data_IF_594681734536
#
_entry.id   IF_594681734536
#
_cell.length_a   1.000
_cell.length_b   1.000
_cell.length_c   1.000
_cell.angle_alpha   90.00
_cell.angle_beta   90.00
_cell.angle_gamma   90.00
#
_symmetry.space_group_name_H-M   'P 1'
#
loop_
_entity.id
_entity.type
_entity.pdbx_description
1 polymer ?
#
# COMPACT_ATOMS: atom_id res chain seq x y z
N UNK A 1 1.16 14.61 -17.32
CA UNK A 1 0.91 13.44 -15.99
C UNK A 1 -0.25 14.22 -14.86
N UNK A 2 -0.75 13.96 -14.07
CA UNK A 2 -1.57 14.46 -13.33
C UNK A 2 -1.79 14.02 -11.72
N UNK A 3 -2.17 15.25 -10.69
CA UNK A 3 -2.41 15.27 -9.36
C UNK A 3 -3.38 15.12 -8.91
N UNK A 4 -4.03 13.74 -8.40
CA UNK A 4 -4.84 14.25 -7.76
C UNK A 4 -5.64 13.00 -6.49
N UNK A 5 -6.09 13.55 -5.44
CA UNK A 5 -6.27 12.83 -4.28
C UNK A 5 -7.87 12.95 -3.75
N UNK A 6 -7.94 12.11 -3.52
CA UNK A 6 -9.93 11.47 -2.75
C UNK A 6 -9.43 11.42 -0.72
N UNK A 7 -10.55 12.20 -0.35
CA UNK A 7 -10.41 11.19 1.32
C UNK A 7 -11.78 10.45 1.24
N UNK A 8 -11.31 9.17 2.00
CA UNK A 8 -12.10 8.48 2.64
C UNK A 8 -12.64 8.56 3.61
N UNK A 9 -13.60 7.65 3.46
CA UNK A 9 -14.92 7.98 4.30
C UNK A 9 -14.58 7.62 5.74
N UNK A 10 -13.33 6.70 6.12
CA UNK A 10 -13.18 5.99 7.05
C UNK A 10 -11.47 6.11 7.32
N UNK A 11 -10.61 6.64 8.11
CA UNK A 11 -9.07 6.34 8.59
C UNK A 11 -8.80 4.86 8.22
N UNK A 12 -7.33 4.25 7.58
CA UNK A 12 -7.61 2.81 7.28
C UNK A 12 -6.30 2.41 7.32
N UNK A 13 -5.76 1.62 7.63
CA UNK A 13 -4.30 0.89 7.37
C UNK A 13 -4.19 -0.52 6.39
N UNK A 14 -5.60 -0.71 5.95
CA UNK A 14 -5.53 -1.31 5.26
C UNK A 14 -5.04 -1.29 3.48
N UNK A 15 -3.64 -2.43 3.50
CA UNK A 15 -3.51 -1.89 2.06
C UNK A 15 -3.98 -2.35 0.91
N UNK A 16 -4.63 -2.82 0.95
CA UNK A 16 -5.47 -2.98 -0.35
C UNK A 16 -7.25 -1.90 -0.64
N UNK A 17 -7.33 -1.61 0.67
CA UNK A 17 -8.40 -0.12 0.40
C UNK A 17 -7.35 0.76 0.21
N UNK A 18 -6.48 1.28 0.41
CA UNK A 18 -5.71 2.07 0.10
C UNK A 18 -5.20 2.13 -1.20
N UNK A 19 -4.58 0.84 -1.92
CA UNK A 19 -4.96 0.48 -3.11
C UNK A 19 -5.58 0.53 -4.28
N UNK A 20 -7.08 0.04 -3.80
CA UNK A 20 -8.18 0.60 -4.48
C UNK A 20 -7.98 1.78 -4.64
N UNK A 21 -8.23 2.86 -3.84
CA UNK A 21 -8.16 3.73 -4.24
C UNK A 21 -7.83 4.79 -5.56
N UNK A 22 -5.95 5.05 -4.89
CA UNK A 22 -5.11 4.24 -5.91
C UNK A 22 -4.93 3.98 -7.06
N UNK A 23 -5.28 2.77 -7.44
CA UNK A 23 -6.47 2.19 -8.90
C UNK A 23 -7.21 3.41 -9.34
N UNK A 24 -8.19 3.53 -8.63
CA UNK A 24 -9.69 4.61 -9.37
C UNK A 24 -9.19 6.00 -9.93
N UNK A 25 -8.21 6.56 -8.44
CA UNK A 25 -7.79 7.86 -9.15
C UNK A 25 -6.57 7.86 -10.94
N UNK A 26 -5.71 6.24 -10.46
CA UNK A 26 -5.32 6.34 -12.09
C UNK A 26 -6.16 6.26 -13.32
N UNK A 27 -7.17 5.01 -12.91
CA UNK A 27 -8.40 4.90 -13.68
C UNK A 27 -8.78 5.89 -14.47
N UNK A 28 -9.41 7.03 -13.57
CA UNK A 28 -10.24 7.89 -13.90
C UNK A 28 -9.07 9.15 -14.25
N UNK A 29 -8.42 9.38 -14.38
CA UNK A 29 -7.20 10.79 -15.13
C UNK A 29 -6.50 10.15 -16.15
N UNK A 30 -5.71 8.47 -16.17
CA UNK A 30 -5.06 7.68 -16.94
C UNK A 30 -5.47 7.87 -18.28
N UNK A 31 -4.40 8.82 -19.69
CA UNK A 31 -4.95 8.90 -21.10
C UNK A 31 -4.05 7.78 -21.55
N UNK A 32 -3.66 6.87 -21.10
CA UNK A 32 -3.31 5.47 -22.33
C UNK A 32 -1.61 6.14 -22.26
N UNK A 33 -1.08 6.75 -21.73
CA UNK A 33 0.38 7.39 -22.19
C UNK A 33 1.73 6.90 -21.70
N UNK A 34 2.68 6.50 -22.08
CA UNK A 34 3.39 5.93 -21.35
C UNK A 34 4.19 6.58 -19.88
N UNK A 35 4.02 5.67 -18.77
CA UNK A 35 4.20 5.92 -17.15
C UNK A 35 5.04 6.12 -16.53
N UNK A 36 6.15 6.83 -16.34
CA UNK A 36 7.63 7.18 -15.88
C UNK A 36 7.80 7.54 -14.78
N UNK A 37 7.15 7.72 -14.10
CA UNK A 37 7.17 7.85 -12.51
C UNK A 37 5.35 7.84 -11.94
N UNK A 38 5.07 7.66 -10.86
CA UNK A 38 3.91 7.41 -9.98
C UNK A 38 4.57 7.76 -8.34
N UNK A 39 3.99 9.25 -7.73
CA UNK A 39 4.21 9.36 -6.40
C UNK A 39 3.01 9.40 -6.03
N UNK A 40 3.26 8.46 -4.39
CA UNK A 40 1.67 8.30 -3.61
C UNK A 40 1.90 9.29 -2.05
N UNK A 41 0.91 9.92 -1.74
CA UNK A 41 1.20 10.42 -0.61
C UNK A 41 -0.22 10.33 0.26
N UNK A 42 -0.07 10.14 1.77
CA UNK A 42 -1.21 9.79 2.55
C UNK A 42 -1.69 11.32 3.02
N UNK A 43 -1.87 11.22 3.25
CA UNK A 43 -2.17 12.49 4.63
C UNK A 43 -3.65 12.53 5.53
N UNK A 44 -3.80 13.78 6.28
CA UNK A 44 -4.85 13.28 7.73
C UNK A 44 -4.40 11.91 8.25
N UNK A 45 -3.18 11.55 9.08
CA UNK A 45 -3.07 10.59 9.60
C UNK A 45 -3.53 10.65 10.98
N UNK A 46 -3.92 9.30 11.60
CA UNK A 46 -4.58 9.60 12.92
C UNK A 46 -3.65 8.45 13.36
N UNK A 47 -3.95 8.25 15.16
CA UNK A 47 -3.24 7.31 15.61
C UNK A 47 -4.21 6.14 15.73
N UNK A 48 -3.94 5.10 15.80
CA UNK A 48 -4.91 3.65 15.52
C UNK A 48 -5.22 3.13 16.99
N UNK A 49 -6.36 3.83 17.34
CA UNK A 49 -7.30 3.70 18.68
C UNK A 49 -8.28 2.45 18.67
N UNK A 50 -9.09 2.52 17.46
CA UNK A 50 -10.07 1.90 17.33
C UNK A 50 -10.77 1.00 15.47
N UNK A 51 -11.26 0.53 15.54
CA UNK A 51 -12.18 0.19 14.59
C UNK A 51 -13.10 0.37 14.52
N UNK A 52 -13.75 0.74 13.31
CA UNK A 52 -15.11 1.14 12.92
C UNK A 52 -15.73 -0.33 12.83
N UNK A 53 -16.55 -0.84 13.50
CA UNK A 53 -17.34 -2.04 12.93
C UNK A 53 -18.51 -1.91 11.51
N UNK A 54 -18.56 -3.09 10.59
CA UNK A 54 -19.19 -2.71 9.62
C UNK A 54 -20.27 -4.36 9.59
N UNK A 55 -21.18 -3.77 9.88
CA UNK A 55 -22.66 -5.49 9.71
C UNK A 55 -21.93 -6.07 8.18
N UNK A 56 -21.80 -4.97 7.15
CA UNK A 56 -21.65 -6.02 6.08
C UNK A 56 -20.50 -5.68 5.83
N UNK A 57 -19.32 -6.20 6.37
CA UNK A 57 -17.61 -6.30 6.19
C UNK A 57 -17.28 -7.73 7.19
N UNK A 58 -17.42 -8.52 7.53
CA UNK A 58 -17.42 -9.20 8.19
C UNK A 58 -15.92 -9.58 8.56
N UNK A 59 -14.74 -9.92 7.29
CA UNK A 59 -13.48 -10.11 7.60
C UNK A 59 -12.56 -9.19 7.49
N UNK A 60 -13.41 -7.63 8.21
CA UNK A 60 -12.62 -6.30 8.56
C UNK A 60 -11.31 -6.98 9.39
N UNK A 61 -11.92 -7.72 10.40
CA UNK A 61 -11.19 -8.10 11.79
C UNK A 61 -9.76 -9.16 11.25
N UNK A 62 -10.04 -10.04 10.54
CA UNK A 62 -8.88 -10.85 10.19
C UNK A 62 -8.41 -10.21 9.18
N UNK A 63 -8.68 -9.00 8.42
CA UNK A 63 -7.72 -8.41 7.32
C UNK A 63 -6.82 -7.46 8.34
N UNK A 64 -7.12 -7.26 9.49
CA UNK A 64 -6.39 -5.62 9.97
C UNK A 64 -5.20 -7.09 10.93
N UNK A 65 -5.87 -7.98 12.08
CA UNK A 65 -5.03 -8.98 12.14
C UNK A 65 -3.84 -9.44 11.68
N UNK A 66 -4.18 -9.57 9.86
CA UNK A 66 -3.42 -10.16 9.02
C UNK A 66 -2.31 -9.48 8.80
N UNK A 67 -2.65 -8.21 9.01
CA UNK A 67 -1.87 -7.18 8.35
C UNK A 67 -0.91 -6.39 10.00
N UNK A 68 -0.87 -6.25 10.70
CA UNK A 68 -0.12 -6.78 11.96
C UNK A 68 0.69 -7.37 11.69
N UNK A 69 0.33 -8.87 11.42
CA UNK A 69 1.07 -10.21 11.60
C UNK A 69 2.10 -10.31 10.44
N UNK A 70 2.13 -9.59 9.15
CA UNK A 70 2.84 -9.61 7.92
C UNK A 70 3.76 -8.15 8.32
N UNK A 71 3.59 -7.45 9.61
CA UNK A 71 4.21 -6.40 9.27
C UNK A 71 5.29 -6.93 10.68
N UNK A 72 4.42 -7.10 11.14
CA UNK A 72 6.06 -7.94 12.75
C UNK A 72 6.87 -8.68 11.94
N UNK A 73 6.49 -10.02 10.87
CA UNK A 73 6.94 -10.28 10.26
C UNK A 73 8.41 -9.51 9.32
N UNK A 74 7.75 -8.74 9.19
CA UNK A 74 9.17 -7.63 8.13
C UNK A 74 9.97 -7.08 9.19
N UNK A 75 9.13 -6.68 10.33
CA UNK A 75 10.00 -5.76 11.25
C UNK A 75 10.92 -6.44 11.56
N UNK A 76 10.67 -7.90 12.06
CA UNK A 76 11.45 -8.46 13.01
C UNK A 76 12.75 -9.47 11.62
N UNK A 77 12.19 -9.68 10.46
CA UNK A 77 13.20 -10.33 9.57
C UNK A 77 13.40 -9.50 8.64
N UNK A 78 13.34 -8.25 8.17
CA UNK A 78 13.74 -7.30 6.95
C UNK A 78 12.47 -7.75 5.97
N UNK A 79 12.27 -6.17 5.42
CA UNK A 79 11.22 -5.97 4.08
C UNK A 79 11.01 -6.73 3.34
N UNK A 80 11.87 -7.73 2.80
CA UNK A 80 12.06 -8.93 1.82
C UNK A 80 11.20 -10.12 2.50
N UNK A 81 11.01 -10.38 4.06
CA UNK A 81 10.81 -11.54 4.63
C UNK A 81 9.67 -12.21 4.51
N UNK A 82 8.49 -11.40 3.57
CA UNK A 82 7.62 -11.59 3.39
C UNK A 82 7.38 -10.58 2.12
N UNK A 83 7.40 -11.06 0.45
CA UNK A 83 6.43 -10.12 -0.20
C UNK A 83 5.33 -10.96 -1.59
N UNK A 84 5.34 -10.13 -2.39
CA UNK A 84 3.87 -10.32 -2.95
C UNK A 84 4.46 -11.20 -4.15
N UNK A 85 3.80 -12.23 -4.89
CA UNK A 85 4.15 -13.11 -5.70
C UNK A 85 4.58 -12.49 -6.78
N UNK A 86 4.16 -10.94 -7.52
CA UNK A 86 4.65 -10.09 -8.35
C UNK A 86 5.93 -9.62 -8.44
N UNK A 87 6.23 -9.50 -7.09
CA UNK A 87 7.73 -8.73 -6.56
C UNK A 87 8.77 -10.04 -6.78
N UNK A 88 8.38 -11.26 -7.21
CA UNK A 88 9.60 -12.01 -7.64
C UNK A 88 9.64 -12.38 -9.01
N UNK A 89 8.68 -11.74 -10.09
CA UNK A 89 8.88 -11.71 -11.34
C UNK A 89 10.08 -11.10 -11.67
N UNK A 90 10.38 -11.49 -13.29
CA UNK A 90 11.58 -10.67 -13.77
C UNK A 90 11.40 -9.37 -13.82
N UNK A 91 9.75 -8.40 -13.85
CA UNK A 91 9.84 -7.47 -13.92
C UNK A 91 9.60 -6.40 -12.77
N UNK A 92 9.96 -7.54 -11.39
CA UNK A 92 9.59 -7.05 -9.98
C UNK A 92 11.31 -6.12 -9.49
N UNK A 93 10.87 -5.18 -8.67
CA UNK A 93 11.69 -4.61 -8.47
C UNK A 93 11.82 -4.78 -6.76
N UNK A 94 11.24 -4.97 -5.90
CA UNK A 94 11.07 -5.78 -4.36
C UNK A 94 12.47 -5.55 -3.98
N UNK A 95 13.02 -6.67 -4.20
CA UNK A 95 14.29 -7.34 -3.68
C UNK A 95 15.48 -6.15 -4.12
N UNK A 96 14.91 -5.72 -5.00
CA UNK A 96 16.55 -4.33 -5.87
C UNK A 96 16.50 -3.05 -4.93
N UNK A 97 15.18 -3.11 -4.58
CA UNK A 97 14.84 -1.65 -4.15
C UNK A 97 15.74 -1.77 -2.69
N UNK A 98 14.70 -3.14 -1.86
CA UNK A 98 15.50 -3.12 -0.64
C UNK A 98 16.74 -3.08 0.13
N UNK A 99 17.11 -3.17 -1.11
CA UNK A 99 19.38 -2.72 -0.78
C UNK A 99 19.26 -1.61 -1.27
N UNK A 100 18.51 -0.59 -1.60
CA UNK A 100 18.42 1.13 -1.83
C UNK A 100 18.39 1.62 -0.56
N UNK A 101 18.95 2.97 0.20
CA UNK A 101 18.80 3.75 0.95
C UNK A 101 18.04 5.13 0.21
N UNK A 102 16.68 5.70 0.08
CA UNK A 102 15.97 6.61 -0.65
C UNK A 102 16.27 6.91 -2.45
N UNK A 103 16.54 5.09 -2.94
CA UNK A 103 16.74 5.06 -3.90
C UNK A 103 18.46 4.99 -4.31
N UNK A 104 19.21 5.20 -3.59
CA UNK A 104 20.60 5.00 -3.62
C UNK A 104 21.19 4.33 -2.90
N UNK A 105 22.40 3.50 -3.54
CA UNK A 105 23.33 2.73 -2.73
C UNK A 105 23.43 2.56 -1.40
N UNK A 106 23.07 2.33 -0.30
CA UNK A 106 23.65 2.78 0.98
C UNK A 106 24.86 1.75 1.27
#
# INVERSE_FOLDING_TARGET
GFQRSRTIGEATNDTMQIYSVCKELMNENYNQQAVRQISVSVTKLEDEQSMQLNLFDDGKWERRKLAGVMDDIRTRYGSTALLRAVSLTEAGTAIKRSKLVGGHKG
#
